data_IF_790410171307
#
_entry.id   IF_790410171307
#
_cell.length_a   1.000
_cell.length_b   1.000
_cell.length_c   1.000
_cell.angle_alpha   90.00
_cell.angle_beta   90.00
_cell.angle_gamma   90.00
#
_symmetry.space_group_name_H-M   'P 1'
#
loop_
_entity.id
_entity.type
_entity.pdbx_description
1 polymer ?
#
# COMPACT_ATOMS: atom_id res chain seq x y z
N UNK A 1 -21.84 11.42 -11.78
CA UNK A 1 -22.99 10.43 -10.95
C UNK A 1 -21.57 10.66 -9.64
N UNK A 2 -22.61 10.65 -8.50
CA UNK A 2 -21.47 10.59 -7.44
C UNK A 2 -22.16 8.93 -6.03
N UNK A 3 -21.52 8.84 -5.59
CA UNK A 3 -21.98 7.11 -5.23
C UNK A 3 -21.90 8.53 -3.26
N UNK A 4 -23.72 7.87 -2.68
CA UNK A 4 -23.13 8.48 -1.19
C UNK A 4 -22.53 7.34 -0.58
N UNK A 5 -22.15 8.09 0.80
CA UNK A 5 -22.24 6.88 2.23
C UNK A 5 -22.29 5.30 2.12
N UNK A 6 -23.43 5.40 1.86
CA UNK A 6 -24.70 4.18 2.06
C UNK A 6 -23.95 3.24 1.01
N UNK A 7 -24.30 4.04 -0.41
CA UNK A 7 -23.50 2.80 -1.86
C UNK A 7 -22.59 2.55 -1.31
N UNK A 8 -21.35 3.23 -0.77
CA UNK A 8 -19.98 2.88 -0.85
C UNK A 8 -19.95 2.03 0.09
N UNK A 9 -20.73 2.19 1.10
CA UNK A 9 -20.53 1.23 2.61
C UNK A 9 -20.87 -0.42 2.14
N UNK A 10 -21.76 -0.19 1.04
CA UNK A 10 -22.18 -1.78 0.56
C UNK A 10 -21.23 -2.54 -0.61
N UNK A 11 -20.74 -1.63 -1.39
CA UNK A 11 -20.13 -1.98 -2.23
C UNK A 11 -18.32 -2.10 -1.27
N UNK A 12 -17.92 -1.46 -0.50
CA UNK A 12 -16.89 -2.10 0.44
C UNK A 12 -17.26 -2.96 1.20
N UNK A 13 -18.18 -3.33 1.58
CA UNK A 13 -18.43 -4.74 2.08
C UNK A 13 -18.71 -5.64 1.49
N UNK A 14 -18.61 -5.78 0.17
CA UNK A 14 -18.67 -6.50 -0.50
C UNK A 14 -17.19 -7.16 -1.17
N UNK A 15 -16.36 -5.71 -1.57
CA UNK A 15 -15.55 -5.90 -2.18
C UNK A 15 -14.07 -6.02 -1.40
N UNK A 16 -14.47 -6.38 0.03
CA UNK A 16 -13.10 -6.46 0.78
C UNK A 16 -13.51 -6.39 2.33
N UNK A 17 -12.80 -7.40 3.01
CA UNK A 17 -13.24 -7.82 3.98
C UNK A 17 -12.98 -6.89 5.73
N UNK A 18 -13.03 -5.71 5.06
CA UNK A 18 -12.76 -4.55 5.74
C UNK A 18 -14.38 -4.37 7.07
N UNK A 19 -14.24 -3.87 8.33
CA UNK A 19 -15.05 -3.15 9.14
C UNK A 19 -15.60 -2.42 8.70
N UNK A 20 -17.09 -1.90 9.15
CA UNK A 20 -17.75 -0.67 8.86
C UNK A 20 -16.76 0.29 9.43
N UNK A 21 -15.91 0.61 10.33
CA UNK A 21 -15.56 1.46 10.90
C UNK A 21 -14.39 2.18 10.19
N UNK A 22 -13.46 0.86 9.61
CA UNK A 22 -12.40 1.34 8.90
C UNK A 22 -13.06 1.74 7.15
N UNK A 23 -14.19 1.36 6.39
CA UNK A 23 -14.63 1.69 5.91
C UNK A 23 -14.80 3.13 5.85
N UNK A 24 -15.88 3.52 6.57
CA UNK A 24 -15.99 5.25 6.78
C UNK A 24 -14.61 5.91 6.75
N UNK A 25 -13.74 5.27 7.67
CA UNK A 25 -12.41 6.23 7.30
C UNK A 25 -11.97 6.36 5.67
N UNK A 26 -12.14 5.03 4.98
CA UNK A 26 -11.59 5.12 3.39
C UNK A 26 -12.56 5.87 2.88
N UNK A 27 -13.82 6.35 3.60
CA UNK A 27 -14.63 7.16 3.10
C UNK A 27 -14.42 8.78 3.17
N UNK A 28 -13.97 8.79 4.08
CA UNK A 28 -13.58 10.37 4.60
C UNK A 28 -12.30 10.75 4.12
N UNK A 29 -11.13 9.73 4.12
CA UNK A 29 -10.10 10.06 3.17
C UNK A 29 -10.33 10.26 1.82
N UNK A 30 -11.16 9.85 1.23
CA UNK A 30 -11.01 9.85 -0.35
C UNK A 30 -11.79 11.16 -0.83
N UNK A 31 -12.97 11.47 0.10
CA UNK A 31 -13.36 12.51 0.16
C UNK A 31 -13.17 13.95 0.31
N UNK A 32 -12.31 14.33 -0.74
CA UNK A 32 -10.89 14.96 -0.22
C UNK A 32 -11.82 16.21 -0.60
N UNK A 33 -12.61 16.59 -1.30
CA UNK A 33 -13.52 17.80 -1.40
C UNK A 33 -14.38 18.42 -0.48
N UNK A 34 -14.91 17.41 0.08
CA UNK A 34 -15.85 16.85 1.54
C UNK A 34 -17.14 17.20 1.03
N UNK A 35 -17.34 16.95 -0.07
CA UNK A 35 -18.87 16.91 -0.62
C UNK A 35 -19.85 15.48 0.15
N UNK A 36 -19.42 14.91 0.67
CA UNK A 36 -20.35 13.99 1.55
C UNK A 36 -20.87 12.98 0.47
N UNK A 37 -20.43 13.07 -0.87
CA UNK A 37 -20.38 11.66 -1.78
C UNK A 37 -19.00 11.72 -2.53
N UNK A 38 -18.50 10.68 -2.89
CA UNK A 38 -17.65 10.37 -3.49
C UNK A 38 -17.82 10.12 -4.92
N UNK A 39 -16.96 10.81 -5.73
CA UNK A 39 -17.04 11.17 -7.64
C UNK A 39 -16.20 10.17 -8.17
N UNK A 40 -15.98 10.28 -9.18
CA UNK A 40 -15.84 9.44 -10.17
C UNK A 40 -13.99 9.21 -9.94
N UNK A 41 -13.50 10.19 -9.49
CA UNK A 41 -12.03 10.22 -9.40
C UNK A 41 -11.52 9.83 -8.46
N UNK A 42 -12.25 9.93 -7.26
CA UNK A 42 -12.33 9.42 -5.84
C UNK A 42 -12.14 7.87 -5.39
N UNK A 43 -13.71 7.61 -6.62
CA UNK A 43 -13.82 6.22 -6.69
C UNK A 43 -12.54 5.35 -7.41
N UNK A 44 -12.15 6.26 -8.38
CA UNK A 44 -11.38 5.19 -9.78
C UNK A 44 -9.81 5.26 -8.64
N UNK A 45 -9.65 6.21 -7.88
CA UNK A 45 -8.33 6.22 -6.79
C UNK A 45 -8.27 5.10 -5.85
N UNK A 46 -9.48 4.90 -5.49
CA UNK A 46 -10.02 3.71 -4.50
C UNK A 46 -9.47 2.42 -5.43
N UNK A 47 -10.35 2.13 -6.48
CA UNK A 47 -9.72 1.03 -7.05
C UNK A 47 -8.66 0.52 -7.32
N UNK A 48 -7.78 1.83 -8.14
CA UNK A 48 -6.50 1.65 -8.25
C UNK A 48 -5.36 0.63 -6.90
N UNK A 49 -5.59 1.61 -5.56
CA UNK A 49 -5.01 1.38 -4.48
C UNK A 49 -5.43 -0.26 -4.30
N UNK A 50 -6.78 -0.93 -4.21
CA UNK A 50 -7.47 -1.63 -3.83
C UNK A 50 -6.64 -2.96 -5.03
N UNK A 51 -6.51 -2.54 -6.31
CA UNK A 51 -5.78 -3.55 -7.19
C UNK A 51 -4.52 -3.62 -6.65
N UNK A 52 -3.87 -2.74 -6.31
CA UNK A 52 -2.89 -2.99 -5.96
C UNK A 52 -2.34 -3.77 -4.61
N UNK A 53 -2.87 -3.24 -4.00
CA UNK A 53 -2.85 -4.17 -2.91
C UNK A 53 -3.46 -5.66 -3.35
N UNK A 54 -4.24 -6.16 -4.06
CA UNK A 54 -4.50 -7.44 -4.02
C UNK A 54 -3.82 -8.41 -4.95
N UNK A 55 -2.99 -7.06 -5.41
CA UNK A 55 -1.64 -7.91 -6.55
C UNK A 55 -0.59 -8.01 -5.70
N UNK A 56 -0.36 -7.22 -4.33
CA UNK A 56 1.15 -7.03 -3.99
C UNK A 56 1.50 -6.47 -4.53
N UNK A 57 1.13 -5.40 -4.83
CA UNK A 57 2.11 -4.21 -5.90
C UNK A 57 2.04 -2.34 -4.82
N UNK A 58 1.35 -2.86 -3.72
CA UNK A 58 0.99 -1.57 -3.06
C UNK A 58 2.02 -0.66 -2.72
N UNK A 59 3.61 -1.17 -2.66
CA UNK A 59 4.59 -0.34 -2.21
C UNK A 59 4.83 0.62 -3.62
N UNK A 60 4.38 -0.02 -4.48
CA UNK A 60 5.02 0.11 -6.25
C UNK A 60 3.90 0.87 -6.88
N UNK A 61 3.08 1.02 -6.07
CA UNK A 61 1.92 2.13 -6.18
C UNK A 61 2.08 3.40 -5.55
N UNK A 62 2.38 3.22 -4.39
CA UNK A 62 2.77 4.13 -2.78
C UNK A 62 3.86 4.91 -3.80
N UNK A 63 4.79 4.61 -4.54
CA UNK A 63 5.95 5.15 -5.05
C UNK A 63 5.82 6.15 -6.16
N UNK A 64 4.92 5.58 -6.86
CA UNK A 64 4.64 6.02 -8.24
C UNK A 64 3.83 7.12 -7.99
N UNK A 65 2.81 6.62 -7.29
CA UNK A 65 1.83 7.85 -7.38
C UNK A 65 2.06 8.26 -5.49
N UNK A 66 3.07 8.74 -5.31
CA UNK A 66 3.37 8.97 -3.57
C UNK A 66 3.08 10.15 -3.36
N UNK A 67 2.87 11.65 -4.36
CA UNK A 67 2.16 12.67 -3.91
C UNK A 67 0.93 12.44 -3.40
N UNK A 68 0.12 11.64 -4.43
CA UNK A 68 -1.33 11.26 -3.94
C UNK A 68 -1.51 11.03 -2.45
N UNK A 69 -0.44 9.57 -2.58
CA UNK A 69 -0.65 8.75 -1.36
C UNK A 69 -0.62 9.94 0.06
N UNK A 70 0.53 10.33 -0.12
CA UNK A 70 1.05 11.68 0.88
C UNK A 70 -0.32 12.19 1.13
N UNK A 71 -0.83 12.94 0.21
CA UNK A 71 -2.27 14.32 0.14
C UNK A 71 -3.29 13.11 0.61
N UNK A 72 -3.39 12.06 0.71
CA UNK A 72 -4.67 11.01 1.25
C UNK A 72 -4.11 10.53 3.12
N UNK A 73 -3.07 10.52 3.24
CA UNK A 73 -2.56 10.43 4.76
C UNK A 73 -2.61 11.33 5.50
N UNK A 74 -1.98 12.85 4.23
CA UNK A 74 -2.09 13.92 5.27
C UNK A 74 -3.48 14.81 5.77
N UNK A 75 -4.40 14.06 6.44
CA UNK A 75 -5.66 14.44 7.02
C UNK A 75 -6.15 15.88 7.30
N UNK A 76 -5.31 15.83 7.93
CA UNK A 76 -5.48 17.72 8.81
C UNK A 76 -4.51 18.76 8.09
N UNK A 77 -4.19 18.22 6.12
CA UNK A 77 -3.26 19.03 5.93
C UNK A 77 -1.94 19.48 6.44
N UNK A 78 -1.70 19.66 7.05
CA UNK A 78 -0.26 20.12 8.06
C UNK A 78 1.05 20.00 7.02
N UNK A 79 0.84 18.95 5.86
CA UNK A 79 2.29 18.90 5.25
C UNK A 79 3.06 17.87 5.88
N UNK A 80 2.62 17.22 6.99
CA UNK A 80 3.40 16.15 7.32
C UNK A 80 2.52 15.19 7.49
N UNK A 81 3.12 13.49 7.77
CA UNK A 81 2.06 12.47 8.27
C UNK A 81 2.41 11.91 9.72
N UNK A 82 1.87 12.55 10.43
CA UNK A 82 1.56 11.96 12.00
C UNK A 82 1.73 10.37 12.28
N UNK A 83 2.01 9.91 12.94
CA UNK A 83 2.37 8.34 13.36
C UNK A 83 0.63 8.18 13.61
N UNK A 84 -0.35 9.27 14.08
CA UNK A 84 -1.68 8.57 13.99
C UNK A 84 -2.43 8.35 13.00
N UNK A 85 -2.23 9.57 12.01
CA UNK A 85 -2.38 9.26 10.67
C UNK A 85 -2.00 7.81 9.93
N UNK A 86 -0.87 7.80 10.20
CA UNK A 86 -0.14 6.42 9.68
C UNK A 86 -0.90 5.39 10.21
N UNK A 87 -1.35 5.28 11.46
CA UNK A 87 -1.76 4.36 12.04
C UNK A 87 -3.56 4.04 11.84
N UNK A 88 -3.78 5.20 11.34
CA UNK A 88 -5.97 5.29 11.13
C UNK A 88 -6.05 5.08 9.26
N UNK A 89 -4.88 4.74 8.81
CA UNK A 89 -5.31 4.92 7.72
C UNK A 89 -4.23 4.07 6.44
N UNK A 90 -3.17 3.70 7.14
CA UNK A 90 -1.97 2.67 6.89
C UNK A 90 -2.54 1.30 6.40
N UNK A 91 -3.32 0.95 7.20
CA UNK A 91 -4.21 -0.40 6.59
C UNK A 91 -4.75 -0.39 5.57
N UNK A 92 -4.91 0.69 4.96
CA UNK A 92 -5.33 0.66 3.56
C UNK A 92 -4.52 -0.22 2.27
N UNK A 93 -3.39 0.30 2.59
CA UNK A 93 -1.78 0.23 2.20
C UNK A 93 -1.28 -0.97 2.90
N UNK A 94 -1.66 -2.07 3.56
CA UNK A 94 -1.66 -2.89 4.59
C UNK A 94 -0.31 -2.59 5.50
N UNK A 95 0.04 -1.21 5.89
CA UNK A 95 0.97 -1.16 6.63
C UNK A 95 0.30 -0.96 7.79
N UNK A 96 0.91 -1.65 8.86
CA UNK A 96 0.42 -1.81 9.99
C UNK A 96 1.30 -2.43 11.41
N UNK A 97 0.71 -1.63 12.38
CA UNK A 97 1.63 -2.58 13.74
C UNK A 97 3.47 -1.90 13.39
N UNK A 98 4.06 -2.88 13.97
CA UNK A 98 5.77 -2.65 14.11
C UNK A 98 6.27 -2.22 12.77
N UNK A 99 4.94 -2.41 11.30
CA UNK A 99 6.01 -1.76 10.13
C UNK A 99 6.11 -0.03 10.40
N UNK A 100 5.13 0.45 10.81
CA UNK A 100 4.98 1.46 10.90
C UNK A 100 6.18 2.21 11.64
N UNK A 101 5.91 2.03 13.26
CA UNK A 101 7.38 2.57 14.27
C UNK A 101 8.57 2.08 13.25
N UNK A 102 8.73 1.19 11.81
CA UNK A 102 9.55 0.68 11.50
C UNK A 102 10.17 1.72 10.63
N UNK A 103 9.28 2.41 9.97
CA UNK A 103 9.02 3.30 8.74
C UNK A 103 9.78 4.75 9.55
N UNK A 104 8.84 4.95 10.43
CA UNK A 104 9.67 6.53 11.09
C UNK A 104 10.70 6.06 11.91
N UNK A 105 11.25 5.22 12.49
CA UNK A 105 12.48 5.00 12.96
C UNK A 105 13.67 4.99 11.99
N UNK A 106 13.53 4.62 10.92
CA UNK A 106 14.26 4.66 9.61
C UNK A 106 14.24 5.55 8.90
N UNK A 107 12.94 6.78 8.59
CA UNK A 107 13.05 7.82 7.83
C UNK A 107 12.50 8.78 8.43
N UNK A 108 12.02 8.99 9.87
CA UNK A 108 12.08 10.29 10.28
C UNK A 108 13.72 11.16 10.21
N UNK A 109 13.92 11.30 9.70
CA UNK A 109 15.32 12.22 9.55
C UNK A 109 15.20 13.77 10.26
N UNK A 110 14.51 14.22 10.49
CA UNK A 110 14.05 15.41 11.36
C UNK A 110 14.18 14.90 12.79
N UNK A 111 13.50 13.95 13.26
CA UNK A 111 13.22 13.59 14.53
C UNK A 111 12.18 13.76 15.07
N UNK A 112 11.05 14.62 14.50
CA UNK A 112 9.95 15.73 14.57
C UNK A 112 8.70 14.60 14.82
N UNK A 113 8.67 12.71 14.95
CA UNK A 113 8.15 11.69 14.91
C UNK A 113 6.63 12.39 13.93
N UNK A 114 7.30 12.92 13.15
CA UNK A 114 6.00 13.10 11.46
C UNK A 114 6.77 12.63 10.45
N UNK A 115 6.47 12.42 9.27
CA UNK A 115 6.70 12.41 8.17
C UNK A 115 6.31 13.40 6.56
N UNK A 116 7.81 14.30 6.69
CA UNK A 116 7.37 15.20 5.33
C UNK A 116 7.34 13.99 4.35
N UNK A 117 7.33 14.99 3.51
CA UNK A 117 6.87 14.67 1.80
C UNK A 117 8.37 14.24 1.33
N UNK A 118 9.58 14.58 1.66
CA UNK A 118 11.03 13.58 1.45
C UNK A 118 11.07 12.91 1.78
N UNK A 119 10.53 12.71 3.28
CA UNK A 119 10.92 11.41 4.22
C UNK A 119 9.79 10.14 3.89
N UNK A 120 8.74 10.72 3.50
CA UNK A 120 7.72 9.80 3.20
C UNK A 120 8.20 9.68 1.41
N UNK A 121 8.92 9.94 0.49
CA UNK A 121 8.89 9.57 -0.87
C UNK A 121 10.38 9.09 -0.74
N UNK A 122 11.53 8.85 0.22
CA UNK A 122 12.50 7.99 0.60
C UNK A 122 11.80 6.85 0.75
N UNK A 123 10.81 6.51 1.97
CA UNK A 123 10.54 6.01 2.53
C UNK A 123 9.67 4.79 1.56
N UNK A 124 9.09 5.11 0.34
CA UNK A 124 7.86 4.51 -1.15
C UNK A 124 9.72 4.35 -1.60
N UNK A 125 10.80 5.00 -2.23
CA UNK A 125 11.88 4.28 -2.41
C UNK A 125 12.19 3.06 -2.06
N UNK A 126 12.81 3.17 -0.65
CA UNK A 126 13.52 2.18 -0.12
C UNK A 126 12.72 0.64 -0.05
N UNK A 127 11.06 0.93 -0.41
CA UNK A 127 10.37 -0.29 -0.57
C UNK A 127 10.09 -0.88 -1.17
N UNK A 128 10.93 -0.05 -2.48
CA UNK A 128 10.78 -0.37 -4.01
C UNK A 128 12.23 -1.09 -4.20
N UNK A 129 12.91 -0.48 -4.19
CA UNK A 129 14.46 -1.27 -4.03
C UNK A 129 14.74 -2.64 -2.89
N UNK A 130 14.10 -2.55 -1.96
CA UNK A 130 14.27 -3.64 -1.43
C UNK A 130 13.26 -5.26 -1.77
N UNK A 131 11.79 -5.07 -2.76
CA UNK A 131 11.20 -5.65 -3.42
C UNK A 131 11.90 -6.30 -4.76
N UNK A 132 12.57 -5.39 -5.38
CA UNK A 132 13.32 -5.78 -6.56
C UNK A 132 14.47 -7.30 -6.15
N UNK A 133 15.56 -6.94 -4.95
CA UNK A 133 16.49 -7.65 -4.86
C UNK A 133 15.86 -9.10 -4.36
N UNK A 134 14.43 -8.55 -3.43
CA UNK A 134 13.60 -10.15 -3.34
C UNK A 134 13.33 -10.93 -4.50
N UNK A 135 12.67 -10.02 -5.47
CA UNK A 135 12.33 -10.93 -6.89
C UNK A 135 13.31 -11.38 -7.74
N UNK A 136 14.79 -10.94 -7.60
CA UNK A 136 15.90 -11.31 -8.31
C UNK A 136 16.59 -12.72 -7.71
N UNK A 137 16.51 -12.43 -6.05
CA UNK A 137 16.56 -13.76 -5.45
C UNK A 137 15.84 -14.78 -5.34
N UNK A 138 13.98 -14.65 -5.61
CA UNK A 138 13.48 -15.44 -6.07
C UNK A 138 13.57 -16.46 -7.32
N UNK A 139 13.77 -15.50 -8.20
CA UNK A 139 13.75 -16.08 -9.58
C UNK A 139 15.46 -16.90 -9.82
N UNK A 140 16.44 -16.59 -8.87
CA UNK A 140 17.74 -16.95 -8.87
C UNK A 140 17.71 -18.60 -8.40
N UNK A 141 16.66 -18.39 -6.92
CA UNK A 141 16.62 -19.57 -6.13
C UNK A 141 15.69 -20.70 -7.06
N UNK A 142 14.59 -20.15 -7.28
CA UNK A 142 13.52 -21.14 -8.44
C UNK A 142 14.21 -21.95 -9.66
N UNK A 143 15.13 -20.93 -10.00
CA UNK A 143 15.69 -21.22 -11.19
C UNK A 143 16.93 -22.40 -11.03
N UNK A 144 16.98 -22.40 -9.67
CA UNK A 144 18.27 -23.37 -9.37
C UNK A 144 17.58 -24.10 -8.67
N UNK A 145 16.46 -24.81 -8.44
CA UNK A 145 15.57 -25.33 -8.05
C UNK A 145 14.95 -26.12 -9.17
N UNK A 146 14.31 -25.81 -10.13
CA UNK A 146 14.45 -26.17 -11.23
C UNK A 146 15.88 -26.62 -12.38
N UNK A 147 16.72 -26.25 -12.14
CA UNK A 147 17.84 -27.00 -12.77
C UNK A 147 18.24 -28.15 -11.92
N UNK A 148 18.18 -28.00 -10.53
CA UNK A 148 18.47 -29.19 -9.67
C UNK A 148 17.35 -30.24 -9.50
N UNK A 149 16.12 -29.96 -9.80
CA UNK A 149 15.48 -30.97 -10.07
C UNK A 149 15.15 -31.94 -11.36
N UNK A 150 15.42 -31.04 -12.97
CA UNK A 150 15.92 -31.35 -13.63
C UNK A 150 17.25 -32.06 -13.69
N UNK A 151 18.13 -31.53 -12.81
CA UNK A 151 19.50 -32.53 -12.87
C UNK A 151 19.02 -33.91 -12.11
N UNK A 152 18.15 -34.33 -11.50
CA UNK A 152 17.73 -35.19 -10.80
C UNK A 152 16.72 -36.27 -11.29
N UNK A 153 16.22 -35.55 -12.61
CA UNK A 153 15.27 -36.29 -13.65
C UNK A 153 16.23 -37.55 -14.46
N UNK A 154 17.23 -37.19 -14.53
CA UNK A 154 18.29 -37.44 -15.63
C UNK A 154 18.52 -38.86 -15.32
N UNK A 155 18.78 -39.00 -13.60
CA UNK A 155 19.60 -40.51 -13.44
C UNK A 155 18.18 -41.62 -13.39
N UNK A 156 17.54 -41.36 -14.02
CA UNK A 156 16.11 -42.57 -14.17
C UNK A 156 15.49 -42.87 -15.74
N UNK A 157 16.66 -42.74 -16.44
CA UNK A 157 16.31 -43.71 -17.54
C UNK A 157 17.72 -44.63 -18.28
N UNK A 158 18.23 -45.44 -18.03
CA UNK A 158 18.92 -46.53 -18.33
C UNK A 158 18.53 -47.90 -17.16
N UNK A 159 17.39 -48.66 -17.75
CA UNK A 159 17.65 -49.97 -18.09
C UNK A 159 17.19 -50.12 -19.84
#
# INVERSE_FOLDING_TARGET
MVLNDVQFCAFMKTATDLNTNQIYKVFDMLDVDGSGAMDFDEFYLLICILIAVQDKAEKNFIYRHSRAVFDLLDEDSSGNISAYEFETFGFLFNLHGEAIQTIFREFDVSGDQELDYSEFKMFAMACIDRQSEIESSKENKSNFIFESTARFCRSCTVM
#
